data_IF_232234479550
#
_entry.id   IF_232234479550
#
_cell.length_a   1.000
_cell.length_b   1.000
_cell.length_c   1.000
_cell.angle_alpha   90.00
_cell.angle_beta   90.00
_cell.angle_gamma   90.00
#
_symmetry.space_group_name_H-M   'P 1'
#
loop_
_entity.id
_entity.type
_entity.pdbx_description
1 polymer ?
#
# COMPACT_ATOMS: atom_id res chain seq x y z
N UNK A 1 -15.67 -7.27 -17.81
CA UNK A 1 -15.40 -6.58 -15.83
C UNK A 1 -15.31 -5.08 -15.60
N UNK A 2 -16.03 -4.76 -14.91
CA UNK A 2 -15.95 -2.75 -14.54
C UNK A 2 -14.80 -2.99 -13.40
N UNK A 3 -14.23 -2.30 -13.43
CA UNK A 3 -13.11 -2.30 -12.53
C UNK A 3 -13.38 -0.57 -11.68
N UNK A 4 -12.96 -0.65 -10.50
CA UNK A 4 -13.82 0.76 -9.97
C UNK A 4 -12.02 0.48 -8.69
N UNK A 5 -11.59 1.66 -7.83
CA UNK A 5 -11.13 1.93 -6.90
C UNK A 5 -11.55 2.22 -5.58
N UNK A 6 -11.74 2.03 -4.35
CA UNK A 6 -12.00 2.80 -3.23
C UNK A 6 -11.19 3.00 -2.29
N UNK A 7 -10.42 4.23 -2.00
CA UNK A 7 -9.61 3.97 -1.11
C UNK A 7 -10.46 3.88 0.19
N UNK A 8 -9.57 2.96 1.48
CA UNK A 8 -10.24 2.21 2.53
C UNK A 8 -10.03 2.95 3.99
N UNK A 9 -8.94 3.80 3.49
CA UNK A 9 -8.33 4.37 4.64
C UNK A 9 -6.89 5.38 3.73
N UNK A 10 -6.63 6.50 4.51
CA UNK A 10 -5.58 7.54 4.23
C UNK A 10 -4.37 8.15 5.06
N UNK A 11 -4.69 7.31 6.68
CA UNK A 11 -3.87 7.56 7.60
C UNK A 11 -2.51 7.18 8.03
N UNK A 12 -1.48 7.56 8.78
CA UNK A 12 -0.28 7.02 8.83
C UNK A 12 -0.38 6.27 9.88
N UNK A 13 0.36 5.92 10.16
CA UNK A 13 1.01 4.77 11.59
C UNK A 13 0.39 5.52 12.91
N UNK A 14 0.62 6.67 12.56
CA UNK A 14 -0.08 7.84 14.06
C UNK A 14 -1.17 8.32 13.59
N UNK A 15 -2.44 7.47 13.39
CA UNK A 15 -4.04 7.78 13.33
C UNK A 15 -4.18 8.78 14.62
N UNK A 16 -3.66 8.41 15.68
CA UNK A 16 -3.85 8.98 17.04
C UNK A 16 -2.82 8.50 18.15
N UNK A 17 -2.73 9.85 18.97
CA UNK A 17 -1.48 9.51 19.73
C UNK A 17 -2.03 10.24 20.68
N UNK A 18 -1.27 9.17 21.99
CA UNK A 18 -1.40 8.93 23.63
C UNK A 18 -1.10 10.44 23.90
N UNK A 19 -1.88 11.36 24.75
CA UNK A 19 -1.67 12.80 24.94
C UNK A 19 -1.44 13.61 23.82
N UNK A 20 -1.67 13.52 22.83
CA UNK A 20 -1.73 14.46 21.85
C UNK A 20 -3.23 14.91 22.02
N UNK A 21 -3.23 16.65 22.04
CA UNK A 21 -4.30 17.38 22.73
C UNK A 21 -5.23 17.99 21.13
N UNK A 22 -4.47 17.25 20.09
CA UNK A 22 -5.02 17.92 19.02
C UNK A 22 -6.50 17.61 18.30
N UNK A 23 -7.12 18.16 17.18
CA UNK A 23 -8.59 17.46 17.65
C UNK A 23 -8.34 16.34 16.58
N UNK A 24 -8.00 15.83 15.66
CA UNK A 24 -7.90 14.42 15.21
C UNK A 24 -7.23 13.44 16.62
N UNK A 25 -6.69 13.85 17.14
CA UNK A 25 -6.99 12.77 18.20
C UNK A 25 -7.44 12.83 19.63
N UNK A 26 -8.66 13.58 19.64
CA UNK A 26 -9.68 13.94 20.18
C UNK A 26 -10.64 12.96 19.45
N UNK A 27 -10.99 12.94 18.18
CA UNK A 27 -11.82 11.92 17.02
C UNK A 27 -11.96 10.37 18.18
N UNK A 28 -13.10 10.03 18.48
CA UNK A 28 -13.46 8.66 18.98
C UNK A 28 -13.50 7.97 18.03
N UNK A 29 -13.32 8.30 16.79
CA UNK A 29 -13.24 7.41 15.46
C UNK A 29 -12.38 7.44 14.38
N UNK A 30 -11.22 6.89 14.47
CA UNK A 30 -10.49 6.91 13.77
C UNK A 30 -10.09 6.63 12.28
N UNK A 31 -9.78 7.47 11.29
CA UNK A 31 -9.50 7.34 9.70
C UNK A 31 -9.21 5.55 9.75
N UNK A 32 -9.43 4.76 8.82
CA UNK A 32 -8.14 3.78 9.09
C UNK A 32 -6.86 4.14 7.86
N UNK A 33 -5.94 3.31 8.51
CA UNK A 33 -4.49 3.34 7.87
C UNK A 33 -4.70 3.07 6.24
N UNK A 34 -3.47 3.50 5.57
CA UNK A 34 -3.95 3.75 4.32
C UNK A 34 -3.78 2.08 3.54
N UNK A 35 -4.60 2.49 2.59
CA UNK A 35 -5.15 1.18 2.29
C UNK A 35 -6.18 1.60 0.79
N UNK A 36 -5.94 0.85 -0.47
CA UNK A 36 -7.01 0.76 -1.36
C UNK A 36 -7.79 -0.32 -1.80
N UNK A 37 -8.62 -0.96 -1.96
CA UNK A 37 -9.80 -2.09 -2.76
C UNK A 37 -9.58 -1.47 -4.60
N UNK A 38 -9.20 -2.60 -5.04
CA UNK A 38 -9.73 -3.12 -6.99
C UNK A 38 -10.74 -3.80 -6.75
N UNK A 39 -11.74 -3.61 -7.38
CA UNK A 39 -12.72 -4.10 -7.09
C UNK A 39 -13.32 -3.99 -8.67
N UNK A 40 -13.74 -5.70 -9.35
CA UNK A 40 -13.99 -6.17 -10.67
C UNK A 40 -15.23 -6.51 -10.27
N UNK A 41 -16.90 -5.53 -10.93
CA UNK A 41 -18.07 -6.06 -11.14
C UNK A 41 -18.13 -6.48 -12.40
N UNK A 42 -19.20 -7.73 -11.95
CA UNK A 42 -20.03 -8.03 -13.41
C UNK A 42 -21.20 -8.29 -12.68
N UNK A 43 -22.21 -7.56 -13.77
CA UNK A 43 -24.13 -7.34 -13.29
C UNK A 43 -24.00 -6.86 -12.29
N UNK A 44 -23.11 -5.66 -11.59
CA UNK A 44 -23.06 -4.94 -10.50
C UNK A 44 -22.67 -5.71 -9.37
N UNK A 45 -22.62 -6.75 -9.43
CA UNK A 45 -21.95 -7.68 -8.39
C UNK A 45 -20.27 -7.80 -8.24
N UNK A 46 -19.68 -7.69 -7.26
CA UNK A 46 -18.49 -8.28 -6.54
C UNK A 46 -18.27 -9.60 -7.66
N UNK A 47 -17.45 -9.50 -8.49
CA UNK A 47 -16.83 -10.58 -9.08
C UNK A 47 -15.56 -10.83 -8.82
N UNK A 48 -14.28 -9.74 -8.49
CA UNK A 48 -13.24 -9.92 -7.97
C UNK A 48 -12.35 -8.73 -7.35
N UNK A 49 -11.62 -8.82 -6.44
CA UNK A 49 -11.12 -7.88 -5.13
C UNK A 49 -9.63 -8.06 -5.07
N UNK A 50 -8.87 -7.00 -5.25
CA UNK A 50 -7.73 -7.05 -4.50
C UNK A 50 -7.44 -6.14 -3.32
N UNK A 51 -7.09 -6.59 -2.63
CA UNK A 51 -7.05 -5.38 -1.28
C UNK A 51 -5.18 -5.39 -1.49
N UNK A 52 -4.92 -3.84 -1.13
CA UNK A 52 -3.63 -3.39 -0.94
C UNK A 52 -3.47 -2.96 0.62
N UNK A 53 -2.74 -3.58 1.17
CA UNK A 53 -2.53 -3.16 2.75
C UNK A 53 -3.44 -2.94 3.73
N UNK A 54 -3.61 -3.88 4.91
CA UNK A 54 -4.61 -3.98 6.03
C UNK A 54 -4.12 -3.48 6.99
N UNK A 55 -3.72 -2.37 7.55
CA UNK A 55 -3.08 -1.86 8.81
C UNK A 55 -4.68 -1.70 9.33
N UNK A 56 -4.07 -0.97 10.66
CA UNK A 56 -5.80 -0.69 11.34
C UNK A 56 -6.93 0.66 10.67
N UNK A 57 -8.40 -0.16 11.32
CA UNK A 57 -9.26 0.07 10.75
C UNK A 57 -9.70 -0.11 9.19
N UNK A 58 -8.89 -0.82 8.55
CA UNK A 58 -9.07 -1.36 7.43
C UNK A 58 -10.47 -1.99 7.25
N UNK A 59 -10.21 -3.30 8.07
CA UNK A 59 -11.31 -3.57 7.72
C UNK A 59 -12.86 -3.07 8.59
N UNK A 60 -12.58 -2.64 9.05
CA UNK A 60 -14.27 -1.60 9.60
C UNK A 60 -14.50 -0.91 8.47
N UNK A 61 -13.44 0.11 7.68
CA UNK A 61 -13.76 0.07 6.42
C UNK A 61 -14.60 -0.50 5.11
N UNK A 62 -13.94 -1.40 5.50
CA UNK A 62 -14.48 -2.69 4.11
C UNK A 62 -15.96 -3.29 4.82
N UNK A 63 -16.23 -2.87 5.91
CA UNK A 63 -17.38 -3.31 6.47
C UNK A 63 -18.36 -2.66 6.04
N UNK A 64 -18.18 -0.87 6.30
CA UNK A 64 -18.84 -0.30 5.98
C UNK A 64 -19.15 0.03 4.49
N UNK A 65 -17.97 -0.21 3.64
CA UNK A 65 -18.13 -0.17 2.31
C UNK A 65 -18.87 -1.54 1.29
N UNK A 66 -19.10 -2.87 1.86
CA UNK A 66 -19.56 -3.83 1.23
C UNK A 66 -20.50 -4.71 1.95
N UNK A 67 -21.62 -4.77 1.48
CA UNK A 67 -22.68 -5.60 1.85
C UNK A 67 -22.36 -7.04 2.36
N UNK A 68 -22.50 -7.89 3.31
CA UNK A 68 -21.79 -9.48 3.85
C UNK A 68 -22.11 -10.06 2.27
N UNK A 69 -22.53 -10.57 1.72
CA UNK A 69 -22.86 -10.89 0.34
C UNK A 69 -21.98 -10.17 -0.60
N UNK A 70 -21.08 -9.21 -0.64
CA UNK A 70 -20.13 -9.14 -1.73
C UNK A 70 -19.21 -9.38 -0.92
N UNK A 71 -18.84 -9.87 0.46
CA UNK A 71 -17.42 -10.10 1.07
C UNK A 71 -16.38 -10.89 0.91
N UNK A 72 -16.00 -10.30 -0.08
CA UNK A 72 -14.43 -11.27 -1.02
C UNK A 72 -13.42 -10.87 -0.85
N UNK A 73 -12.01 -11.23 -0.92
CA UNK A 73 -11.00 -11.10 -1.06
C UNK A 73 -10.14 -11.66 -1.95
N UNK A 74 -9.26 -12.00 -3.43
CA UNK A 74 -9.25 -12.85 -3.96
C UNK A 74 -7.37 -12.17 -4.28
N UNK A 75 -7.12 -11.32 -4.05
CA UNK A 75 -5.73 -11.01 -3.62
C UNK A 75 -5.39 -10.14 -2.15
N UNK A 76 -4.41 -9.93 -1.23
CA UNK A 76 -3.86 -9.33 -0.93
C UNK A 76 -2.52 -9.04 -1.19
N UNK A 77 -2.29 -7.57 -1.39
CA UNK A 77 -0.85 -6.92 -2.15
C UNK A 77 -0.31 -6.01 -0.50
N UNK A 78 0.61 -6.65 -0.16
CA UNK A 78 1.59 -5.61 0.80
C UNK A 78 2.46 -4.82 0.02
N UNK A 79 2.37 -3.25 0.85
CA UNK A 79 3.53 -2.82 0.04
C UNK A 79 4.99 -2.77 0.92
N UNK A 80 4.49 -3.06 2.68
CA UNK A 80 5.66 -3.55 3.30
C UNK A 80 5.57 -3.78 4.52
N UNK A 81 5.92 -4.22 5.10
CA UNK A 81 5.71 -5.04 6.57
C UNK A 81 5.56 -4.12 7.62
N UNK A 82 5.02 -2.51 7.61
CA UNK A 82 5.12 -2.01 8.88
C UNK A 82 3.52 -2.47 9.66
N UNK A 83 3.20 -2.10 10.63
CA UNK A 83 2.07 -2.29 11.39
C UNK A 83 0.36 -1.36 10.88
N UNK A 84 1.26 -0.47 10.15
CA UNK A 84 -0.20 0.33 9.77
C UNK A 84 -0.40 -0.07 8.40
N UNK A 85 0.34 -0.85 7.82
CA UNK A 85 0.29 -1.53 6.65
C UNK A 85 -0.29 -3.26 6.95
N UNK A 86 -0.51 -3.48 8.05
CA UNK A 86 -0.53 -5.22 8.46
C UNK A 86 -1.14 -5.86 9.40
N UNK A 87 -1.39 -4.51 10.85
CA UNK A 87 -1.96 -5.18 11.45
C UNK A 87 -3.11 -6.14 11.77
N UNK A 88 -3.88 -5.31 10.81
CA UNK A 88 -5.39 -6.57 10.28
C UNK A 88 -5.31 -7.75 10.06
N UNK A 89 -3.92 -8.04 9.43
CA UNK A 89 -3.82 -9.74 8.92
C UNK A 89 -4.77 -10.64 9.55
N UNK A 90 -4.66 -10.57 10.76
CA UNK A 90 -5.30 -11.57 11.38
C UNK A 90 -6.92 -11.28 11.74
N UNK A 91 -7.28 -10.01 11.94
CA UNK A 91 -9.05 -10.09 11.80
C UNK A 91 -9.31 -10.30 9.89
N UNK A 92 -8.62 -9.80 8.92
CA UNK A 92 -8.96 -9.93 8.11
C UNK A 92 -9.26 -11.52 7.51
N UNK A 93 -7.49 -12.23 7.93
CA UNK A 93 -7.51 -13.66 7.34
C UNK A 93 -8.68 -14.71 8.14
N UNK A 94 -9.22 -14.88 9.83
CA UNK A 94 -10.34 -15.27 10.09
C UNK A 94 -11.15 -14.91 9.68
N UNK A 95 -12.17 -13.56 9.29
CA UNK A 95 -12.89 -13.42 9.03
C UNK A 95 -13.54 -13.85 7.54
N UNK A 96 -12.35 -13.84 6.43
CA UNK A 96 -12.74 -14.48 5.37
C UNK A 96 -12.99 -16.25 5.54
N UNK A 97 -12.26 -16.94 6.10
CA UNK A 97 -12.31 -18.39 6.64
C UNK A 97 -13.72 -18.82 7.23
N UNK A 98 -14.10 -17.21 8.02
CA UNK A 98 -15.35 -17.65 8.71
C UNK A 98 -16.59 -17.16 7.73
N UNK A 99 -16.31 -16.46 6.62
CA UNK A 99 -17.26 -16.16 6.00
C UNK A 99 -17.76 -17.33 4.71
N UNK A 100 -16.31 -18.00 4.65
CA UNK A 100 -16.64 -18.83 3.30
C UNK A 100 -17.47 -20.39 3.96
N UNK A 101 -17.06 -20.75 5.47
CA UNK A 101 -17.45 -21.53 6.28
C UNK A 101 -19.52 -21.09 6.79
N UNK A 102 -19.88 -20.07 6.85
CA UNK A 102 -20.95 -19.32 7.08
C UNK A 102 -21.79 -19.71 5.25
N UNK A 103 -21.01 -19.54 4.65
CA UNK A 103 -21.48 -19.51 3.13
C UNK A 103 -21.38 -21.34 2.47
N UNK A 104 -21.09 -22.40 3.52
CA UNK A 104 -21.09 -23.33 3.53
C UNK A 104 -19.97 -24.12 2.38
N UNK A 105 -19.10 -23.06 1.94
CA UNK A 105 -17.75 -23.38 0.48
C UNK A 105 -16.52 -23.67 1.86
N UNK A 106 -15.88 -24.22 0.56
CA UNK A 106 -14.31 -24.34 1.66
C UNK A 106 -13.50 -23.22 1.17
N UNK A 107 -12.64 -22.98 2.22
CA UNK A 107 -11.69 -21.72 2.15
C UNK A 107 -10.80 -22.05 1.31
N UNK A 108 -10.37 -21.09 0.27
CA UNK A 108 -9.17 -21.01 -0.06
C UNK A 108 -8.41 -20.13 0.62
N UNK A 109 -7.02 -20.21 1.00
CA UNK A 109 -6.11 -19.53 1.55
C UNK A 109 -6.21 -18.01 0.56
N UNK A 110 -5.66 -16.99 1.11
CA UNK A 110 -5.71 -15.64 -0.23
C UNK A 110 -4.39 -15.85 -0.82
N UNK A 111 -4.09 -15.84 -1.96
CA UNK A 111 -3.09 -15.47 -2.74
C UNK A 111 -2.53 -14.08 -2.04
N UNK A 112 -1.09 -13.83 -1.79
CA UNK A 112 -0.32 -12.68 -0.48
C UNK A 112 0.65 -12.50 -1.81
N UNK A 113 0.67 -11.17 -2.34
CA UNK A 113 1.63 -10.64 -2.72
C UNK A 113 2.74 -9.37 -2.01
N UNK A 114 4.10 -9.72 -1.71
CA UNK A 114 4.78 -9.08 -1.09
C UNK A 114 6.42 -8.98 -1.71
N UNK A 115 6.85 -8.20 -0.84
CA UNK A 115 8.49 -8.18 -1.27
C UNK A 115 8.88 -9.29 -0.22
N UNK A 116 10.21 -9.68 -0.81
CA UNK A 116 10.80 -11.32 -0.05
C UNK A 116 11.03 -10.99 1.46
N UNK A 117 11.80 -9.53 1.10
CA UNK A 117 11.90 -9.42 3.08
C UNK A 117 10.74 -9.13 3.37
N UNK A 118 9.44 -8.50 3.26
CA UNK A 118 8.10 -8.36 4.09
C UNK A 118 7.86 -9.67 4.32
N UNK A 119 7.40 -10.82 3.07
CA UNK A 119 6.90 -12.12 3.23
C UNK A 119 7.73 -12.60 4.43
N UNK A 120 9.52 -12.51 4.72
CA UNK A 120 9.91 -13.16 5.93
C UNK A 120 9.05 -12.71 7.02
N UNK A 121 9.03 -11.45 6.81
CA UNK A 121 8.64 -11.17 8.68
C UNK A 121 7.36 -11.32 8.81
N UNK A 122 6.64 -11.49 7.89
CA UNK A 122 5.09 -12.03 7.65
C UNK A 122 4.76 -13.12 7.97
N UNK A 123 5.62 -14.02 7.43
CA UNK A 123 5.72 -15.23 8.03
C UNK A 123 6.29 -15.92 9.65
N UNK A 124 7.33 -14.94 10.32
CA UNK A 124 7.24 -14.79 11.30
C UNK A 124 6.51 -14.23 12.61
N UNK A 125 5.92 -13.39 12.24
CA UNK A 125 5.26 -12.82 12.80
C UNK A 125 3.66 -12.90 13.11
N UNK A 126 2.97 -13.06 11.56
CA UNK A 126 2.28 -13.82 11.70
C UNK A 126 1.60 -14.76 11.67
N UNK A 127 2.67 -15.95 11.54
CA UNK A 127 2.89 -17.30 11.04
C UNK A 127 1.65 -18.06 11.36
N UNK A 128 0.38 -18.18 12.50
CA UNK A 128 -0.81 -18.59 12.28
C UNK A 128 -1.32 -17.98 10.98
N UNK A 129 -1.49 -17.30 10.85
CA UNK A 129 -2.23 -16.25 9.43
C UNK A 129 -1.39 -16.78 8.50
N UNK A 130 -0.49 -16.14 8.11
CA UNK A 130 0.38 -16.69 6.78
C UNK A 130 0.54 -18.03 6.36
N UNK A 131 0.25 -19.38 7.33
CA UNK A 131 0.05 -20.54 6.80
C UNK A 131 -1.51 -20.97 6.59
N UNK A 132 -2.08 -20.34 7.32
CA UNK A 132 -3.60 -20.80 7.75
C UNK A 132 -4.74 -19.93 6.47
N UNK A 133 -4.06 -18.60 6.21
CA UNK A 133 -5.09 -17.86 5.63
C UNK A 133 -4.94 -17.46 4.60
N UNK A 134 -3.33 -17.57 4.27
CA UNK A 134 -2.99 -16.36 3.65
C UNK A 134 -1.88 -17.48 2.37
N UNK A 135 -1.82 -17.22 1.03
CA UNK A 135 -0.97 -18.28 0.13
C UNK A 135 -0.18 -17.21 0.16
N UNK A 136 1.27 -17.53 0.51
CA UNK A 136 2.21 -16.26 -0.19
C UNK A 136 3.00 -16.25 -1.04
N UNK A 137 3.47 -15.22 -2.01
CA UNK A 137 3.85 -15.24 -2.85
C UNK A 137 4.71 -14.48 -3.05
N UNK A 138 5.39 -14.48 -2.13
CA UNK A 138 6.66 -13.39 -2.20
C UNK A 138 7.27 -12.64 -3.21
N UNK A 139 8.06 -11.84 -4.21
CA UNK A 139 9.02 -11.54 -4.82
C UNK A 139 10.40 -11.45 -4.57
N UNK A 140 11.06 -12.16 -4.78
CA UNK A 140 12.61 -12.48 -4.75
C UNK A 140 13.35 -11.38 -5.23
N UNK A 141 12.84 -10.88 -6.23
CA UNK A 141 13.44 -10.21 -7.11
C UNK A 141 14.34 -8.46 -6.13
N UNK A 142 15.67 -8.90 -5.99
CA UNK A 142 16.88 -7.86 -5.83
C UNK A 142 17.04 -7.21 -6.35
N UNK A 143 15.79 -5.88 -6.51
CA UNK A 143 16.26 -4.70 -7.75
C UNK A 143 16.41 -3.44 -6.41
N UNK A 144 17.31 -2.67 -6.91
CA UNK A 144 17.39 -0.87 -6.34
C UNK A 144 15.85 -0.37 -6.26
N UNK A 145 16.38 0.46 -5.69
CA UNK A 145 14.89 1.96 -5.60
C UNK A 145 14.67 2.56 -7.17
N UNK A 146 13.34 2.95 -7.19
CA UNK A 146 13.17 3.01 -8.68
C UNK A 146 13.23 1.84 -10.08
N UNK A 147 13.25 0.89 -9.30
CA UNK A 147 12.91 -0.06 -10.52
C UNK A 147 12.01 -0.75 -10.81
N UNK A 148 11.40 -1.05 -11.63
CA UNK A 148 10.26 -1.75 -11.70
C UNK A 148 10.39 -3.10 -11.98
N UNK A 149 9.48 -4.21 -11.12
CA UNK A 149 9.30 -5.51 -11.09
C UNK A 149 8.44 -6.38 -11.88
N UNK A 150 8.15 -7.86 -11.71
CA UNK A 150 7.76 -8.31 -12.90
C UNK A 150 5.80 -7.83 -12.27
N UNK A 151 5.08 -8.05 -13.28
CA UNK A 151 3.96 -7.72 -12.88
C UNK A 151 3.51 -8.96 -11.92
N UNK A 152 2.18 -8.49 -11.12
CA UNK A 152 1.50 -9.42 -10.19
C UNK A 152 0.72 -10.08 -11.19
N UNK A 153 1.15 -11.92 -10.88
CA UNK A 153 0.17 -12.85 -11.83
C UNK A 153 -1.16 -13.11 -11.30
N UNK A 154 -2.18 -12.05 -11.63
CA UNK A 154 -3.61 -11.97 -10.33
C UNK A 154 -4.44 -12.95 -11.33
N UNK A 155 -4.47 -13.57 -12.59
CA UNK A 155 -5.17 -14.26 -12.89
C UNK A 155 -6.78 -13.67 -13.22
N UNK A 156 -6.58 -12.18 -13.48
CA UNK A 156 -7.92 -11.67 -13.86
C UNK A 156 -7.39 -10.48 -15.07
N UNK A 157 -8.31 -11.09 -16.26
CA UNK A 157 -8.03 -9.85 -17.34
C UNK A 157 -8.33 -8.70 -17.11
N UNK A 158 -7.83 -7.68 -18.11
CA UNK A 158 -7.67 -6.03 -18.02
C UNK A 158 -7.75 -5.41 -16.94
N UNK A 159 -6.65 -6.15 -15.56
CA UNK A 159 -6.16 -5.48 -14.22
C UNK A 159 -5.03 -5.90 -14.76
N UNK A 160 -3.78 -4.97 -14.04
CA UNK A 160 -2.57 -5.40 -14.00
C UNK A 160 -2.02 -4.58 -12.90
N UNK A 161 -1.11 -4.96 -12.20
CA UNK A 161 -0.59 -4.49 -11.01
C UNK A 161 0.71 -4.40 -11.25
N UNK A 162 1.77 -3.57 -11.40
CA UNK A 162 2.87 -4.13 -11.55
C UNK A 162 4.02 -2.99 -10.58
N UNK A 163 4.16 -4.01 -9.46
CA UNK A 163 5.39 -3.17 -8.62
C UNK A 163 6.37 -2.40 -8.46
N UNK A 164 7.24 -1.46 -8.10
CA UNK A 164 7.94 -0.99 -8.42
C UNK A 164 8.81 -1.32 -6.94
N UNK A 165 10.49 -0.98 -7.00
CA UNK A 165 11.15 -1.21 -5.66
C UNK A 165 11.47 0.48 -5.22
N UNK A 166 10.98 0.14 -3.79
CA UNK A 166 11.09 1.93 -3.62
C UNK A 166 12.13 1.66 -2.01
N UNK A 167 12.48 2.67 -1.29
CA UNK A 167 13.41 2.61 -0.51
C UNK A 167 12.28 3.13 0.57
N UNK A 168 12.67 2.94 2.13
CA UNK A 168 11.60 3.10 3.07
C UNK A 168 12.00 2.68 4.15
N UNK A 169 12.69 3.62 5.00
CA UNK A 169 14.13 3.59 5.85
C UNK A 169 13.82 2.96 6.90
N UNK A 170 12.18 2.49 7.66
CA UNK A 170 12.15 1.93 8.59
C UNK A 170 11.94 -0.03 8.01
N UNK A 171 11.14 -0.09 6.98
CA UNK A 171 11.24 -1.18 6.64
C UNK A 171 12.14 -1.82 6.30
N UNK A 172 13.18 -0.69 5.87
CA UNK A 172 14.54 -1.71 5.14
C UNK A 172 15.85 -1.96 6.15
N UNK A 173 15.64 -1.80 7.50
CA UNK A 173 16.36 -2.23 8.39
C UNK A 173 15.80 -3.94 8.95
N UNK A 174 17.22 -4.62 8.86
CA UNK A 174 16.79 -6.06 9.22
C UNK A 174 16.72 -5.69 10.83
N UNK A 175 15.67 -6.19 11.53
CA UNK A 175 15.26 -6.43 12.94
C UNK A 175 16.11 -6.98 13.64
N UNK A 176 17.18 -8.17 13.27
CA UNK A 176 17.93 -8.64 14.13
C UNK A 176 19.27 -8.42 13.71
N UNK A 177 19.74 -7.30 12.76
CA UNK A 177 20.94 -6.92 12.60
C UNK A 177 20.98 -5.62 12.51
N UNK A 178 20.26 -4.52 12.60
CA UNK A 178 19.95 -3.29 12.55
C UNK A 178 20.86 -2.85 11.33
N UNK A 179 20.92 -3.60 10.36
CA UNK A 179 21.57 -3.43 9.14
C UNK A 179 20.51 -3.13 8.28
N UNK A 180 20.65 -1.92 6.97
CA UNK A 180 19.88 -1.78 6.19
C UNK A 180 19.57 -2.57 4.83
N UNK A 181 19.08 -3.39 5.01
CA UNK A 181 18.61 -4.61 4.20
C UNK A 181 17.49 -4.00 2.52
N UNK A 182 17.90 -3.97 1.37
CA UNK A 182 16.87 -3.35 0.30
C UNK A 182 15.45 -4.83 0.08
N UNK A 183 14.83 -4.22 -0.59
CA UNK A 183 13.87 -5.33 -1.05
C UNK A 183 12.77 -6.02 -0.10
N UNK A 184 12.38 -4.29 1.17
CA UNK A 184 11.67 -4.83 1.75
C UNK A 184 10.31 -4.20 2.04
N UNK A 185 9.87 -2.96 0.72
CA UNK A 185 9.40 -2.32 0.52
C UNK A 185 8.67 -2.12 -1.53
N UNK A 186 7.53 -1.58 -1.71
CA UNK A 186 7.14 -1.59 -3.14
C UNK A 186 6.21 -0.64 -2.86
N UNK A 187 6.21 0.28 -4.25
CA UNK A 187 4.83 1.04 -4.82
C UNK A 187 4.16 0.50 -5.64
N UNK A 188 3.09 1.32 -6.32
CA UNK A 188 2.24 0.09 -7.51
C UNK A 188 2.15 0.82 -8.79
N UNK A 189 2.03 0.56 -9.48
CA UNK A 189 1.19 0.94 -11.03
C UNK A 189 -0.11 -0.38 -11.19
N UNK A 190 -1.18 0.27 -11.35
CA UNK A 190 -2.41 -0.31 -11.63
C UNK A 190 -2.41 0.45 -12.26
N UNK A 191 -3.32 -1.09 -13.82
CA UNK A 191 -4.01 -0.48 -14.81
C UNK A 191 -4.68 -1.12 -14.58
N UNK A 192 -6.32 -0.69 -15.03
CA UNK A 192 -7.71 -0.86 -15.11
C UNK A 192 -8.30 -1.03 -16.94
N UNK A 193 -8.33 -1.21 -18.10
CA UNK A 193 -8.75 -0.92 -19.22
C UNK A 193 -7.43 -0.01 -19.56
N UNK A 194 -8.21 1.20 -19.74
CA UNK A 194 -7.71 2.34 -20.10
C UNK A 194 -6.81 3.49 -18.83
N UNK A 195 -7.48 2.85 -17.83
CA UNK A 195 -6.76 3.84 -16.77
C UNK A 195 -6.00 3.25 -15.91
N UNK A 196 -5.05 4.46 -15.55
CA UNK A 196 -4.04 4.25 -15.10
C UNK A 196 -4.21 4.83 -13.56
N UNK A 197 -3.51 4.15 -12.45
CA UNK A 197 -3.44 4.41 -10.94
C UNK A 197 -2.36 4.22 -10.57
N UNK A 198 -1.26 5.16 -9.94
CA UNK A 198 -0.29 5.45 -8.98
C UNK A 198 -0.51 5.30 -7.97
N UNK A 199 0.27 4.55 -7.27
CA UNK A 199 0.33 4.70 -5.64
C UNK A 199 1.70 4.54 -4.90
N UNK A 200 2.06 5.43 -4.29
CA UNK A 200 3.37 6.10 -3.83
C UNK A 200 3.37 6.34 -2.63
N UNK A 201 3.08 5.30 -1.62
CA UNK A 201 3.27 6.07 0.10
C UNK A 201 4.20 5.24 0.00
N UNK A 202 4.79 5.53 1.65
CA UNK A 202 5.90 4.90 1.89
C UNK A 202 7.33 5.25 1.52
N UNK A 203 8.10 6.47 1.07
CA UNK A 203 8.64 6.53 0.03
C UNK A 203 9.62 7.38 1.30
N UNK A 204 10.91 6.58 1.28
CA UNK A 204 11.64 7.60 2.09
C UNK A 204 12.08 9.09 0.95
N UNK A 205 12.55 10.23 1.59
CA UNK A 205 13.74 11.45 0.81
C UNK A 205 14.83 11.48 0.51
N UNK A 206 15.74 10.47 0.78
CA UNK A 206 17.11 9.75 0.40
C UNK A 206 17.31 9.78 -0.52
N UNK A 207 16.31 8.87 -1.63
CA UNK A 207 16.54 9.34 -3.28
C UNK A 207 15.91 9.98 -4.20
N UNK A 208 16.19 10.97 -4.60
CA UNK A 208 15.26 11.60 -4.99
C UNK A 208 15.12 11.18 -7.09
N UNK A 209 15.10 10.05 -7.21
CA UNK A 209 15.70 9.54 -8.41
C UNK A 209 13.88 9.56 -9.32
N UNK A 210 12.91 10.36 -8.56
CA UNK A 210 11.27 10.38 -9.31
C UNK A 210 11.70 11.83 -10.04
N UNK A 211 12.22 12.89 -9.57
CA UNK A 211 12.51 13.94 -10.51
C UNK A 211 13.86 14.11 -11.21
N UNK A 212 14.93 13.26 -10.45
CA UNK A 212 16.64 13.57 -11.33
C UNK A 212 16.73 11.69 -11.05
N UNK A 213 16.57 11.32 -12.03
CA UNK A 213 16.45 9.52 -12.43
C UNK A 213 18.08 9.75 -13.32
N UNK A 214 18.86 8.61 -12.61
CA UNK A 214 20.37 8.69 -12.58
C UNK A 214 20.53 7.75 -13.40
N UNK A 215 19.84 6.48 -13.07
CA UNK A 215 20.25 5.08 -13.53
C UNK A 215 18.90 5.03 -15.35
N UNK A 216 19.14 4.29 -15.66
CA UNK A 216 18.19 3.80 -17.16
C UNK A 216 17.29 3.28 -16.70
N UNK A 217 17.09 1.86 -15.96
CA UNK A 217 16.01 1.53 -14.64
C UNK A 217 15.26 2.51 -14.21
N UNK A 218 15.78 3.60 -13.43
CA UNK A 218 15.09 4.97 -12.60
C UNK A 218 14.36 5.83 -14.23
N UNK A 219 14.88 6.17 -15.31
CA UNK A 219 14.09 6.72 -16.13
C UNK A 219 12.86 5.80 -17.01
N UNK A 220 13.03 4.77 -16.96
CA UNK A 220 12.08 3.65 -17.33
C UNK A 220 10.74 3.82 -16.64
N UNK A 221 11.44 3.79 -15.19
CA UNK A 221 10.29 3.52 -13.73
C UNK A 221 9.31 5.27 -13.93
N UNK A 222 10.35 6.15 -14.67
CA UNK A 222 9.65 7.27 -14.49
C UNK A 222 8.95 7.63 -15.39
N UNK A 223 8.89 7.07 -16.72
CA UNK A 223 8.14 7.04 -17.75
C UNK A 223 7.07 6.46 -17.65
N UNK A 224 6.99 5.25 -16.89
CA UNK A 224 5.65 4.29 -16.74
C UNK A 224 4.70 5.07 -15.44
N UNK A 225 5.33 5.60 -14.73
CA UNK A 225 4.76 6.52 -13.58
C UNK A 225 4.37 7.32 -14.64
N UNK A 226 4.77 8.18 -15.21
CA UNK A 226 4.33 9.69 -15.98
C UNK A 226 2.77 9.44 -16.56
N UNK A 227 2.01 10.28 -16.71
CA UNK A 227 0.91 10.75 -16.76
C UNK A 227 -0.20 9.86 -16.65
N UNK A 228 -0.39 9.31 -14.81
CA UNK A 228 -1.14 8.64 -14.21
C UNK A 228 -2.54 9.49 -14.59
N UNK A 229 -3.59 8.63 -14.59
CA UNK A 229 -5.08 9.61 -14.09
C UNK A 229 -5.35 9.88 -12.84
N UNK A 230 -4.78 9.12 -12.08
CA UNK A 230 -4.94 9.35 -10.28
C UNK A 230 -3.24 9.01 -9.85
N UNK A 231 -2.62 9.91 -9.21
CA UNK A 231 -1.31 9.73 -8.21
C UNK A 231 -1.70 9.75 -6.82
N UNK A 232 -1.94 8.39 -6.07
CA UNK A 232 -1.91 8.39 -4.63
C UNK A 232 -0.43 8.41 -4.17
N UNK A 233 -0.37 10.00 -3.37
CA UNK A 233 1.37 9.93 -2.70
C UNK A 233 1.64 10.54 -1.01
N UNK A 234 1.98 9.64 -0.76
CA UNK A 234 2.81 9.93 0.61
C UNK A 234 2.72 11.70 1.09
N UNK A 235 2.26 12.06 1.93
CA UNK A 235 2.40 13.17 2.24
C UNK A 235 2.27 13.73 3.45
N UNK A 236 3.26 13.37 4.41
CA UNK A 236 3.23 13.47 5.74
C UNK A 236 3.43 14.50 6.71
N UNK A 237 4.10 15.41 5.89
CA UNK A 237 4.70 16.47 6.52
C UNK A 237 4.06 17.64 5.17
N UNK A 238 3.16 18.91 6.21
CA UNK A 238 2.69 19.85 4.89
C UNK A 238 3.94 21.13 5.10
N UNK A 239 4.41 20.99 6.23
CA UNK A 239 5.20 22.55 6.83
C UNK A 239 6.90 22.42 7.06
N UNK A 240 7.09 21.10 7.60
CA UNK A 240 8.65 20.71 7.12
C UNK A 240 9.18 21.25 5.77
N UNK A 241 10.27 22.05 5.59
CA UNK A 241 11.06 22.64 4.86
C UNK A 241 11.73 21.61 4.81
N UNK A 242 12.43 20.23 3.53
CA UNK A 242 13.53 19.45 3.25
C UNK A 242 14.54 20.02 4.19
N UNK A 243 14.81 19.60 5.39
CA UNK A 243 16.29 19.83 5.62
C UNK A 243 16.92 18.69 4.76
N UNK A 244 17.94 18.90 3.84
CA UNK A 244 18.58 18.49 3.18
C UNK A 244 19.47 17.28 4.28
N UNK A 245 19.73 16.94 3.49
CA UNK A 245 20.23 15.60 3.99
C UNK A 245 19.44 14.40 5.77
N UNK A 246 18.49 15.19 5.81
CA UNK A 246 17.91 14.69 6.94
C UNK A 246 16.85 13.54 6.60
N UNK A 247 17.16 12.30 6.41
CA UNK A 247 15.94 11.29 6.31
C UNK A 247 14.82 11.03 7.10
N UNK A 248 13.63 11.46 6.87
CA UNK A 248 12.07 11.46 7.50
C UNK A 248 11.63 10.43 7.39
N UNK A 249 11.75 9.39 6.44
CA UNK A 249 11.02 8.48 5.87
C UNK A 249 10.05 8.28 5.67
N UNK A 250 9.72 9.83 4.93
CA UNK A 250 8.32 10.13 4.38
C UNK A 250 8.58 11.36 3.55
N UNK A 251 7.90 12.06 2.57
CA UNK A 251 7.92 12.75 1.92
C UNK A 251 7.37 14.22 2.15
N UNK A 252 7.91 15.50 2.38
CA UNK A 252 6.90 16.74 2.54
C UNK A 252 5.97 17.05 1.33
N UNK A 253 5.42 18.15 1.67
CA UNK A 253 4.53 18.51 0.52
C UNK A 253 5.60 19.35 -0.90
N UNK A 254 6.70 20.11 -0.55
CA UNK A 254 7.41 20.25 -1.13
C UNK A 254 8.08 19.09 -2.05
N UNK A 255 8.22 18.13 -1.90
CA UNK A 255 8.72 17.29 -2.47
C UNK A 255 7.81 16.58 -3.30
N UNK A 256 6.44 16.46 -2.64
CA UNK A 256 5.05 15.92 -3.96
C UNK A 256 5.00 16.66 -4.80
N UNK A 257 5.08 18.19 -4.64
CA UNK A 257 4.66 19.16 -5.96
C UNK A 257 5.91 18.92 -6.69
N UNK A 258 6.99 18.84 -6.39
CA UNK A 258 7.67 18.72 -7.73
C UNK A 258 7.71 17.25 -8.01
N UNK A 259 7.37 15.91 -7.43
CA UNK A 259 7.12 15.04 -8.02
C UNK A 259 5.83 15.04 -8.94
N UNK A 260 4.92 15.60 -8.57
CA UNK A 260 3.65 15.86 -9.20
C UNK A 260 4.31 16.71 -10.58
N UNK A 261 4.95 17.56 -10.67
CA UNK A 261 5.42 18.26 -12.01
C UNK A 261 6.49 17.34 -12.65
N UNK A 262 7.25 15.95 -12.22
CA UNK A 262 7.84 15.35 -12.98
C UNK A 262 6.92 14.42 -13.72
N UNK A 263 5.91 13.99 -12.76
CA UNK A 263 5.21 12.72 -13.19
C UNK A 263 3.95 13.05 -13.70
N UNK A 264 3.63 14.71 -13.85
CA UNK A 264 2.33 15.27 -14.56
C UNK A 264 1.12 14.05 -14.52
N UNK A 265 0.26 13.93 -13.43
CA UNK A 265 -1.01 13.13 -13.00
C UNK A 265 -2.07 13.68 -13.76
N UNK A 266 -3.35 13.46 -14.02
CA UNK A 266 -4.33 14.39 -14.24
C UNK A 266 -4.58 14.51 -12.88
N UNK A 267 -4.69 13.96 -11.65
CA UNK A 267 -5.15 14.25 -10.37
C UNK A 267 -4.12 13.57 -9.25
N UNK A 268 -4.07 14.58 -8.05
CA UNK A 268 -3.35 13.79 -7.18
C UNK A 268 -4.03 13.72 -6.10
N UNK A 269 -3.83 12.81 -4.80
CA UNK A 269 -4.44 12.42 -3.90
C UNK A 269 -3.20 12.48 -2.91
N UNK A 270 -3.21 13.72 -1.97
CA UNK A 270 -2.36 13.27 -0.84
C UNK A 270 -2.51 11.97 0.35
N UNK A 271 -2.02 11.43 0.66
CA UNK A 271 -2.15 10.37 1.62
C UNK A 271 -1.26 9.97 2.62
N UNK A 272 -1.59 9.27 3.37
CA UNK A 272 -0.47 9.04 5.30
C UNK A 272 -0.01 9.93 5.54
N UNK A 273 -1.11 11.02 5.11
CA UNK A 273 -0.74 12.46 6.03
C UNK A 273 -0.40 12.26 7.22
N UNK A 274 0.93 12.82 8.18
CA UNK A 274 0.79 13.21 9.18
C UNK A 274 -0.41 14.15 10.00
N UNK A 275 -0.07 15.29 10.72
CA UNK A 275 -1.59 16.29 11.22
C UNK A 275 -1.65 16.29 12.55
N UNK A 276 -0.17 15.82 13.24
CA UNK A 276 -0.39 16.06 14.70
C UNK A 276 0.07 17.38 14.96
N UNK A 277 0.58 18.17 14.04
CA UNK A 277 1.69 19.56 14.17
C UNK A 277 0.97 20.53 14.31
N UNK A 278 -0.45 20.50 13.57
CA UNK A 278 -0.90 21.86 13.73
C UNK A 278 -1.82 22.04 14.99
N UNK A 279 -2.19 22.08 16.14
CA UNK A 279 -2.61 22.31 17.26
C UNK A 279 -2.59 23.87 17.32
#
# INVERSE_FOLDING_TARGET
MNYSMVVNGFGNAFLQEFGCPCPRCALREPTANMSVSIIGRDGGRIAWHALVDVGLGVVNSLLDTFSPDEARVDWLVFSHWHPDHSLEVNRLGETMRRTARRRGVKFSRIPTWCRGGTGKWLARNYSYEWYRCLEGRPSDESELPGTLLAPIALGADEIEITPLSVSHSGADINPESFKETQNNSACFIIRTGRKKTVLLWDLDNKHDWIANPETQAQKETVEALRGADHLLIDCFSWTVEEVVGVNTGHLSFATVRRYAKALQPKETLLVHMGGHEEG
#
